data_IF_028291716005
#
_entry.id   IF_028291716005
#
_cell.length_a   1.000
_cell.length_b   1.000
_cell.length_c   1.000
_cell.angle_alpha   90.00
_cell.angle_beta   90.00
_cell.angle_gamma   90.00
#
_symmetry.space_group_name_H-M   'P 1'
#
loop_
_entity.id
_entity.type
_entity.pdbx_description
1 polymer ?
#
# COMPACT_ATOMS: atom_id res chain seq x y z
N UNK A 1 -32.53 7.08 3.69
CA UNK A 1 -31.47 7.18 2.51
C UNK A 1 -30.95 5.75 2.04
N UNK A 2 -31.59 5.09 1.19
CA UNK A 2 -30.84 3.44 0.67
C UNK A 2 -29.44 4.05 0.39
N UNK A 3 -28.71 3.57 1.13
CA UNK A 3 -26.68 3.42 0.72
C UNK A 3 -27.14 2.19 -0.68
N UNK A 4 -26.22 2.61 -2.13
CA UNK A 4 -25.82 1.84 -2.53
C UNK A 4 -24.47 1.53 -2.30
N UNK A 5 -24.03 0.53 -2.91
CA UNK A 5 -22.42 -0.21 -2.95
C UNK A 5 -22.45 -0.57 -4.57
N UNK A 6 -20.77 0.00 -4.86
CA UNK A 6 -20.44 -0.42 -6.31
C UNK A 6 -19.40 -1.29 -6.53
N UNK A 7 -19.02 -2.26 -6.82
CA UNK A 7 -18.38 -3.08 -7.17
C UNK A 7 -17.31 -1.77 -8.17
N UNK A 8 -16.31 -1.37 -7.69
CA UNK A 8 -15.43 -0.27 -8.59
C UNK A 8 -14.32 -1.17 -8.93
N UNK A 9 -13.95 -2.68 -8.65
CA UNK A 9 -12.40 -3.22 -8.82
C UNK A 9 -12.83 -4.40 -8.42
N UNK A 10 -12.84 -5.66 -9.56
CA UNK A 10 -12.80 -7.20 -9.56
C UNK A 10 -11.49 -7.75 -10.03
N UNK A 11 -11.02 -9.09 -9.96
CA UNK A 11 -9.75 -9.93 -10.00
C UNK A 11 -10.23 -11.51 -10.22
N UNK A 12 -10.73 -12.11 -11.08
CA UNK A 12 -10.55 -13.45 -10.85
C UNK A 12 -9.29 -14.33 -11.25
N UNK A 13 -9.37 -15.29 -10.04
CA UNK A 13 -8.52 -16.08 -9.45
C UNK A 13 -8.04 -17.13 -10.61
N UNK A 14 -9.13 -17.55 -11.07
CA UNK A 14 -9.44 -18.57 -12.13
C UNK A 14 -9.75 -19.83 -11.54
N UNK A 15 -9.97 -20.01 -10.13
CA UNK A 15 -10.25 -21.41 -9.44
C UNK A 15 -10.91 -20.61 -8.12
N UNK A 16 -11.38 -21.81 -7.43
CA UNK A 16 -12.23 -21.40 -6.37
C UNK A 16 -10.85 -21.48 -4.99
N UNK A 17 -11.29 -20.83 -4.38
CA UNK A 17 -10.33 -20.58 -2.90
C UNK A 17 -10.98 -20.70 -1.72
N UNK A 18 -10.77 -21.93 -1.13
CA UNK A 18 -11.65 -22.27 -0.29
C UNK A 18 -11.44 -21.87 1.33
N UNK A 19 -12.11 -21.14 1.83
CA UNK A 19 -12.40 -20.01 3.46
C UNK A 19 -10.81 -19.63 4.12
N UNK A 20 -11.03 -18.16 3.92
CA UNK A 20 -10.15 -17.28 4.61
C UNK A 20 -9.43 -16.92 3.73
N UNK A 21 -7.93 -16.39 3.62
CA UNK A 21 -7.48 -15.71 2.74
C UNK A 21 -7.30 -13.65 2.74
N UNK A 22 -6.28 -13.23 2.65
CA UNK A 22 -5.67 -11.94 2.41
C UNK A 22 -6.23 -11.05 1.05
N UNK A 23 -6.88 -9.99 0.95
CA UNK A 23 -6.62 -9.35 -0.11
C UNK A 23 -6.47 -7.45 0.20
N UNK A 24 -5.12 -6.88 0.40
CA UNK A 24 -5.20 -6.10 0.99
C UNK A 24 -4.92 -4.81 -0.48
N UNK A 25 -4.85 -3.62 -0.18
CA UNK A 25 -4.31 -2.62 -1.21
C UNK A 25 -3.06 -2.19 -0.41
N UNK A 26 -2.38 -2.13 -1.42
CA UNK A 26 -0.96 -1.67 -1.31
C UNK A 26 -1.13 0.35 -1.57
N UNK A 27 0.31 0.79 -0.79
CA UNK A 27 0.37 2.02 -1.37
C UNK A 27 0.45 2.50 -2.43
N UNK A 28 1.02 1.45 -3.40
CA UNK A 28 1.29 1.18 -5.03
C UNK A 28 -0.15 1.52 -5.68
N UNK A 29 -1.57 1.35 -5.11
CA UNK A 29 -2.69 1.18 -5.51
C UNK A 29 -3.27 -0.28 -6.10
N UNK A 30 -1.97 -1.30 -6.59
CA UNK A 30 -2.06 -2.53 -6.41
C UNK A 30 -2.83 -3.22 -5.25
N UNK A 31 -3.12 -4.67 -5.54
CA UNK A 31 -3.76 -5.70 -4.77
C UNK A 31 -2.69 -6.79 -4.54
N UNK A 32 -2.74 -7.18 -3.24
CA UNK A 32 -2.03 -8.43 -2.65
C UNK A 32 -2.74 -9.58 -2.22
N UNK A 33 -2.69 -10.51 -2.73
CA UNK A 33 -3.67 -11.35 -2.84
C UNK A 33 -3.36 -12.67 -2.15
N UNK A 34 -3.74 -13.40 -1.51
CA UNK A 34 -2.85 -14.73 -0.72
C UNK A 34 -4.50 -15.45 -1.43
N UNK A 35 -4.23 -16.85 -2.22
CA UNK A 35 -5.30 -17.45 -2.58
C UNK A 35 -4.23 -18.88 -2.59
N UNK A 36 -5.75 -20.11 -2.77
CA UNK A 36 -5.09 -21.51 -2.66
C UNK A 36 -6.29 -22.53 -3.51
N UNK A 37 -6.06 -23.13 -3.97
CA UNK A 37 -7.11 -23.73 -4.78
C UNK A 37 -7.53 -24.61 -4.22
N UNK A 38 -8.96 -25.10 -4.33
CA UNK A 38 -9.42 -26.01 -3.81
C UNK A 38 -8.89 -27.53 -4.10
N UNK A 39 -9.06 -27.10 -5.63
CA UNK A 39 -8.36 -28.52 -6.51
C UNK A 39 -7.36 -28.16 -7.13
N UNK A 40 -6.38 -29.18 -6.73
CA UNK A 40 -4.66 -29.02 -7.50
C UNK A 40 -5.23 -29.99 -9.00
N UNK A 41 -4.61 -29.56 -10.38
CA UNK A 41 -4.36 -30.11 -11.19
C UNK A 41 -3.10 -30.07 -11.73
N UNK A 42 -2.88 -30.69 -13.28
CA UNK A 42 -1.54 -30.51 -13.65
C UNK A 42 -1.26 -29.36 -14.55
N UNK A 43 -2.42 -28.28 -14.37
CA UNK A 43 -2.06 -27.19 -14.75
C UNK A 43 -2.25 -25.92 -13.51
N UNK A 44 -2.70 -26.47 -12.34
CA UNK A 44 -2.62 -25.71 -11.03
C UNK A 44 -2.18 -26.71 -10.06
N UNK A 45 -0.78 -26.69 -10.09
CA UNK A 45 -0.37 -27.71 -9.30
C UNK A 45 0.50 -27.09 -8.43
N UNK A 46 0.51 -25.97 -7.59
CA UNK A 46 0.63 -25.33 -6.55
C UNK A 46 -0.53 -25.82 -5.45
N UNK A 47 0.08 -25.75 -4.35
CA UNK A 47 -0.80 -25.60 -2.93
C UNK A 47 -1.31 -24.28 -2.89
N UNK A 48 -0.42 -23.37 -2.66
CA UNK A 48 -0.78 -21.90 -2.19
C UNK A 48 -0.13 -20.92 -3.06
N UNK A 49 -0.48 -19.64 -3.32
CA UNK A 49 -0.14 -18.57 -4.15
C UNK A 49 -0.26 -17.38 -3.33
N UNK A 50 0.69 -16.19 -3.74
CA UNK A 50 0.52 -14.99 -3.37
C UNK A 50 0.65 -13.86 -4.60
N UNK A 51 -0.24 -13.41 -4.88
CA UNK A 51 -0.37 -12.33 -6.10
C UNK A 51 -0.44 -10.75 -5.79
N UNK A 52 0.47 -10.01 -6.29
CA UNK A 52 0.08 -8.43 -6.59
C UNK A 52 -0.46 -8.35 -8.19
N UNK A 53 -1.66 -7.97 -8.00
CA UNK A 53 -2.82 -7.49 -8.82
C UNK A 53 -2.60 -6.18 -9.18
N UNK A 54 -2.13 -5.88 -10.25
CA UNK A 54 -2.52 -4.36 -10.53
C UNK A 54 -4.15 -3.64 -11.22
N UNK A 55 -4.58 -2.63 -10.68
CA UNK A 55 -5.64 -1.59 -11.27
C UNK A 55 -6.29 -2.51 -12.74
N UNK A 56 -5.47 -2.75 -13.30
CA UNK A 56 -5.40 -3.63 -15.11
C UNK A 56 -5.48 -4.51 -14.97
N UNK A 57 -5.90 -5.75 -14.11
CA UNK A 57 -5.74 -6.91 -13.81
C UNK A 57 -4.94 -7.78 -14.61
N UNK A 58 -3.56 -7.04 -14.13
CA UNK A 58 -2.85 -7.85 -15.07
C UNK A 58 -1.69 -8.14 -13.50
N UNK A 59 -1.19 -9.42 -13.43
CA UNK A 59 0.09 -9.92 -12.82
C UNK A 59 1.27 -9.01 -12.19
N UNK A 60 1.55 -8.31 -11.12
CA UNK A 60 2.55 -7.51 -11.35
C UNK A 60 3.61 -8.58 -10.53
N UNK A 61 3.38 -9.58 -9.62
CA UNK A 61 4.46 -10.46 -8.89
C UNK A 61 3.53 -11.94 -8.65
N UNK A 62 4.22 -12.47 -8.65
CA UNK A 62 3.79 -13.92 -8.12
C UNK A 62 4.78 -14.50 -7.32
N UNK A 63 4.13 -15.50 -6.05
CA UNK A 63 5.09 -16.61 -6.06
C UNK A 63 3.67 -17.75 -5.16
N UNK A 64 4.34 -18.92 -6.02
CA UNK A 64 3.59 -19.68 -6.31
C UNK A 64 4.57 -21.05 -5.17
N UNK A 65 3.65 -22.19 -4.25
CA UNK A 65 4.00 -22.66 -3.07
C UNK A 65 3.72 -24.19 -3.61
N UNK A 66 4.85 -24.98 -4.07
CA UNK A 66 4.45 -25.88 -4.30
C UNK A 66 4.42 -27.32 -3.21
N UNK A 67 3.66 -28.15 -2.72
CA UNK A 67 3.65 -29.36 -1.97
C UNK A 67 3.59 -30.87 -2.72
N UNK A 68 3.18 -31.66 -1.99
CA UNK A 68 3.09 -32.64 -2.67
C UNK A 68 2.64 -33.18 -4.16
N UNK A 69 3.14 -33.34 -5.50
CA UNK A 69 2.63 -33.32 -6.52
C UNK A 69 1.16 -34.19 -6.61
N UNK A 70 0.55 -33.98 -7.12
CA UNK A 70 -0.81 -34.13 -7.72
C UNK A 70 -0.51 -35.45 -8.30
N UNK A 71 -0.59 -36.70 -8.19
CA UNK A 71 -0.20 -37.94 -8.90
C UNK A 71 -1.51 -38.50 -9.95
N UNK A 72 -2.85 -37.60 -9.25
CA UNK A 72 -4.26 -37.80 -9.94
C UNK A 72 -4.29 -36.83 -10.86
N UNK A 73 -5.45 -36.88 -11.65
CA UNK A 73 -5.94 -36.49 -12.52
C UNK A 73 -6.21 -35.00 -12.06
N UNK A 74 -6.91 -34.86 -10.71
CA UNK A 74 -7.37 -33.75 -9.59
C UNK A 74 -7.27 -34.12 -7.99
N UNK A 75 -6.48 -33.33 -7.38
CA UNK A 75 -6.67 -33.86 -6.05
C UNK A 75 -7.36 -32.92 -5.22
N UNK A 76 -8.66 -33.64 -4.51
CA UNK A 76 -9.08 -32.45 -3.72
C UNK A 76 -8.64 -31.82 -2.37
N UNK A 77 -8.03 -30.79 -2.38
CA UNK A 77 -6.84 -30.35 -0.96
C UNK A 77 -7.80 -30.21 0.16
N UNK A 78 -9.17 -29.31 -0.08
CA UNK A 78 -10.07 -29.23 0.84
C UNK A 78 -11.56 -29.86 0.99
N UNK A 79 -11.36 -31.24 1.34
CA UNK A 79 -12.60 -31.96 1.34
C UNK A 79 -13.24 -31.16 2.52
N UNK A 80 -14.67 -30.96 2.43
CA UNK A 80 -15.17 -30.36 3.31
C UNK A 80 -15.28 -28.81 3.47
N UNK A 81 -14.81 -28.34 2.82
CA UNK A 81 -13.97 -26.81 3.25
C UNK A 81 -13.37 -26.22 4.16
N UNK A 82 -13.04 -27.20 4.61
CA UNK A 82 -11.52 -26.71 5.68
C UNK A 82 -10.62 -26.33 5.12
N UNK A 83 -9.24 -25.85 5.74
CA UNK A 83 -8.32 -25.82 5.43
C UNK A 83 -7.29 -26.63 4.88
N UNK A 84 -7.29 -26.65 3.67
CA UNK A 84 -6.92 -27.97 2.68
C UNK A 84 -5.49 -28.67 3.10
N UNK A 85 -5.08 -29.69 2.57
CA UNK A 85 -4.00 -30.43 2.81
C UNK A 85 -3.10 -30.01 2.11
N UNK A 86 -2.24 -29.54 2.60
CA UNK A 86 -0.97 -28.89 2.00
C UNK A 86 -0.28 -27.59 2.66
N UNK A 87 0.21 -26.27 1.57
CA UNK A 87 0.08 -25.47 2.17
C UNK A 87 -0.99 -24.35 2.01
N UNK A 88 -1.23 -23.65 3.13
CA UNK A 88 -2.28 -22.11 3.09
C UNK A 88 -1.44 -21.39 3.97
N UNK A 89 -2.50 -19.53 3.41
CA UNK A 89 -1.68 -18.66 3.66
C UNK A 89 -2.68 -17.94 3.85
N UNK A 90 -3.09 -17.47 5.29
CA UNK A 90 -3.82 -16.56 5.86
C UNK A 90 -3.95 -15.47 6.04
N UNK A 91 -2.36 -15.06 5.73
CA UNK A 91 -1.98 -13.35 5.80
C UNK A 91 -0.72 -13.14 4.67
N UNK A 92 -0.66 -12.48 4.03
CA UNK A 92 0.35 -12.16 3.75
C UNK A 92 0.47 -10.55 3.26
N UNK A 93 2.01 -10.32 4.22
CA UNK A 93 2.45 -8.24 3.90
C UNK A 93 3.26 -8.42 3.07
N UNK A 94 3.52 -7.00 2.84
CA UNK A 94 4.51 -6.35 1.72
C UNK A 94 5.42 -5.61 3.16
N UNK A 95 6.24 -5.35 3.71
CA UNK A 95 6.79 -4.52 4.51
C UNK A 95 7.82 -3.75 3.52
N UNK A 96 8.21 -2.25 3.73
CA UNK A 96 9.05 -1.06 2.70
C UNK A 96 9.95 -1.25 4.22
N UNK A 97 11.33 -0.76 3.60
CA UNK A 97 12.03 -0.43 4.03
C UNK A 97 12.50 1.56 5.36
N UNK A 98 11.44 1.93 4.72
CA UNK A 98 11.27 3.12 4.87
C UNK A 98 9.04 3.63 4.39
N UNK A 99 8.50 4.43 4.83
CA UNK A 99 7.62 5.48 4.65
C UNK A 99 7.33 5.18 2.60
N UNK A 100 6.33 5.53 2.56
CA UNK A 100 6.19 5.80 0.89
C UNK A 100 5.58 7.12 0.88
N UNK A 101 5.86 8.13 0.30
CA UNK A 101 5.67 8.85 -0.13
C UNK A 101 4.86 9.18 -1.59
N UNK A 102 3.99 9.73 -2.05
CA UNK A 102 2.99 10.08 -3.20
C UNK A 102 2.20 11.35 -3.08
N UNK A 103 2.54 11.74 -4.12
CA UNK A 103 1.81 13.32 -4.63
C UNK A 103 2.63 14.85 -3.17
N UNK A 104 3.82 14.51 -3.28
CA UNK A 104 4.08 15.51 -2.70
C UNK A 104 4.46 16.93 -3.58
N UNK A 105 3.24 17.52 -3.49
CA UNK A 105 2.94 18.87 -4.58
C UNK A 105 3.05 20.40 -3.64
N UNK A 106 3.51 21.10 -3.76
CA UNK A 106 3.13 22.64 -3.70
C UNK A 106 2.15 23.53 -4.56
N UNK A 107 1.44 23.90 -4.18
CA UNK A 107 0.27 24.86 -4.31
C UNK A 107 0.60 26.43 -3.72
N UNK A 108 0.64 27.92 -4.86
CA UNK A 108 0.29 28.89 -3.84
C UNK A 108 -0.64 29.03 -4.01
N UNK A 109 -1.45 29.22 -2.09
CA UNK A 109 -2.49 30.03 -1.30
C UNK A 109 -3.09 31.18 -1.51
N UNK A 110 -3.79 31.91 -1.86
CA UNK A 110 -4.14 32.88 -2.15
C UNK A 110 -5.24 33.68 0.06
N UNK A 111 -4.34 34.28 0.58
CA UNK A 111 -5.01 34.16 2.05
C UNK A 111 -6.57 35.51 1.74
N UNK A 112 -6.95 35.26 2.69
CA UNK A 112 -8.16 36.13 2.41
C UNK A 112 -7.91 37.66 2.40
N UNK A 113 -6.78 38.18 3.00
CA UNK A 113 -6.47 39.25 2.37
C UNK A 113 -5.43 39.09 0.56
N UNK A 114 -6.14 39.82 -0.18
CA UNK A 114 -5.53 39.55 -1.30
C UNK A 114 -3.63 39.78 -1.63
N UNK A 115 -3.01 40.26 -0.44
CA UNK A 115 -2.03 40.63 -0.06
C UNK A 115 -0.83 39.06 1.05
N UNK A 116 -1.30 38.23 1.31
CA UNK A 116 -1.05 37.54 1.70
C UNK A 116 -0.74 36.17 1.23
N UNK A 117 0.23 35.40 0.25
CA UNK A 117 0.36 34.68 -0.51
C UNK A 117 1.35 33.84 0.15
N UNK A 118 1.12 32.20 0.21
CA UNK A 118 2.17 31.36 0.80
C UNK A 118 2.02 30.37 0.12
N UNK A 119 2.73 29.10 0.38
CA UNK A 119 3.10 27.96 -0.69
C UNK A 119 2.28 26.64 0.37
N UNK A 120 1.30 26.36 -0.17
CA UNK A 120 1.13 24.92 1.18
C UNK A 120 1.49 23.78 0.33
N UNK A 121 2.33 22.31 0.72
CA UNK A 121 3.02 21.15 0.47
C UNK A 121 1.74 20.95 0.74
N UNK A 122 1.53 19.86 -0.22
CA UNK A 122 0.47 19.02 -0.05
C UNK A 122 1.14 17.13 -0.18
N UNK A 123 1.57 16.65 0.68
CA UNK A 123 1.48 14.97 0.61
C UNK A 123 0.91 14.42 1.22
N UNK A 124 1.01 12.75 0.66
CA UNK A 124 0.58 11.70 0.72
C UNK A 124 1.50 10.67 1.44
N UNK A 125 1.49 10.18 2.58
CA UNK A 125 2.36 9.10 3.45
C UNK A 125 1.59 7.76 4.02
N UNK A 126 2.17 6.54 3.55
CA UNK A 126 1.73 5.28 4.22
C UNK A 126 3.08 4.80 5.10
N UNK A 127 2.48 3.92 5.76
CA UNK A 127 3.04 3.47 6.67
C UNK A 127 4.29 2.41 6.45
N UNK A 128 5.43 2.17 6.83
CA UNK A 128 6.55 1.08 5.94
C UNK A 128 6.22 -0.36 6.33
N UNK A 129 5.14 -0.80 7.22
CA UNK A 129 4.18 -1.82 7.69
C UNK A 129 2.73 -1.56 7.89
N UNK A 130 2.03 -2.80 7.49
CA UNK A 130 0.89 -2.82 7.89
C UNK A 130 0.60 -2.44 9.51
N UNK A 131 -0.11 -1.78 10.07
CA UNK A 131 -0.16 -1.48 11.82
C UNK A 131 -1.81 -1.41 11.72
N UNK A 132 -1.96 -2.06 13.15
CA UNK A 132 -3.39 -1.95 13.61
C UNK A 132 -3.91 -0.55 14.64
N UNK A 133 -2.82 -0.33 15.02
CA UNK A 133 -2.65 0.78 15.66
C UNK A 133 -2.03 2.25 14.45
N UNK A 134 -2.13 3.70 14.77
CA UNK A 134 -1.39 5.10 14.20
C UNK A 134 -0.34 4.62 14.79
N UNK A 135 0.83 5.10 13.83
CA UNK A 135 1.92 5.23 14.09
C UNK A 135 2.69 6.50 14.12
N UNK A 136 3.84 6.88 14.49
CA UNK A 136 4.35 8.27 15.04
C UNK A 136 5.33 8.76 13.60
N UNK A 137 5.25 10.06 13.25
CA UNK A 137 6.01 10.25 12.00
C UNK A 137 6.74 11.79 12.05
N UNK A 138 8.10 12.06 11.74
CA UNK A 138 8.37 13.57 11.87
C UNK A 138 8.69 13.98 10.53
N UNK A 139 8.14 15.35 9.52
CA UNK A 139 8.75 15.50 8.55
C UNK A 139 9.77 16.68 8.60
N UNK A 140 10.24 16.95 7.54
CA UNK A 140 11.50 17.93 7.23
C UNK A 140 10.86 18.42 5.70
N UNK A 141 11.44 19.82 5.56
CA UNK A 141 11.37 20.06 4.27
C UNK A 141 12.78 21.11 4.25
N UNK A 142 13.19 20.97 2.95
CA UNK A 142 14.58 21.38 2.84
C UNK A 142 14.35 22.06 1.19
N UNK A 143 14.80 23.19 1.43
CA UNK A 143 14.93 24.18 -0.11
C UNK A 143 16.23 23.57 -1.20
N UNK A 144 16.13 23.75 -2.15
CA UNK A 144 17.33 23.66 -3.16
C UNK A 144 18.93 23.86 -2.43
N UNK A 145 18.85 24.53 -1.63
CA UNK A 145 20.33 25.25 -1.33
C UNK A 145 20.13 24.18 0.13
N UNK A 146 19.79 23.08 0.72
CA UNK A 146 19.60 22.21 1.67
C UNK A 146 19.18 22.55 3.40
N UNK A 147 18.45 24.20 3.03
CA UNK A 147 18.32 25.05 4.16
C UNK A 147 16.87 24.36 4.44
N UNK A 148 16.63 24.05 5.87
CA UNK A 148 15.33 23.37 6.65
C UNK A 148 14.51 25.04 6.32
N UNK A 149 13.30 24.82 5.84
CA UNK A 149 12.14 25.80 5.58
C UNK A 149 10.96 25.24 6.48
N UNK A 150 11.05 24.10 6.41
CA UNK A 150 9.71 23.10 7.02
C UNK A 150 10.15 22.27 8.32
N UNK A 151 9.10 22.11 9.46
CA UNK A 151 9.30 20.88 9.57
C UNK A 151 8.03 20.61 10.16
N UNK A 152 7.87 19.39 11.32
CA UNK A 152 6.10 18.86 11.98
C UNK A 152 6.35 17.51 12.17
N UNK A 153 4.81 16.57 12.42
CA UNK A 153 5.07 15.83 12.83
C UNK A 153 3.54 15.40 12.80
N UNK A 154 3.66 13.94 12.50
CA UNK A 154 1.92 13.39 12.12
C UNK A 154 2.10 11.85 12.58
N UNK A 155 1.16 11.18 12.76
CA UNK A 155 0.68 10.09 12.47
C UNK A 155 0.54 9.49 11.32
N UNK A 156 0.97 8.08 10.75
CA UNK A 156 0.36 7.32 9.51
C UNK A 156 -1.12 6.92 10.18
N UNK A 157 -2.16 6.28 9.35
CA UNK A 157 -3.18 6.02 9.47
C UNK A 157 -2.88 4.26 9.67
N UNK A 158 -3.97 3.38 10.34
CA UNK A 158 -3.94 2.20 10.53
C UNK A 158 -3.96 1.90 9.85
N UNK A 159 -3.59 0.28 9.03
CA UNK A 159 -3.65 -0.62 8.12
C UNK A 159 -3.36 -0.01 6.87
N UNK A 160 -2.25 0.77 6.30
CA UNK A 160 -1.77 1.51 5.10
C UNK A 160 -3.35 1.96 4.50
N UNK A 161 -4.06 2.47 5.51
CA UNK A 161 -4.74 4.05 4.96
C UNK A 161 -4.20 4.92 5.00
N UNK A 162 -3.78 5.67 3.34
CA UNK A 162 -3.79 7.02 2.94
C UNK A 162 -3.72 7.74 4.44
N UNK A 163 -2.52 8.37 4.57
CA UNK A 163 -2.33 9.32 5.47
C UNK A 163 -1.67 10.81 4.37
N UNK A 164 -3.12 11.66 4.86
CA UNK A 164 -2.83 13.29 3.90
C UNK A 164 -2.32 14.04 5.03
N UNK A 165 -1.26 14.98 4.63
CA UNK A 165 -0.49 15.93 5.29
C UNK A 165 -0.61 17.06 4.56
N UNK A 166 -0.70 18.25 5.47
CA UNK A 166 -0.40 19.68 4.63
C UNK A 166 0.31 20.51 5.69
N UNK A 167 1.16 20.91 4.87
CA UNK A 167 2.35 22.47 5.43
C UNK A 167 2.67 23.44 4.76
N UNK A 168 2.12 24.51 5.89
CA UNK A 168 2.70 26.03 5.06
C UNK A 168 4.04 25.91 4.93
N UNK A 169 4.73 26.79 4.08
CA UNK A 169 5.51 27.12 3.62
C UNK A 169 5.58 28.89 3.09
N UNK A 170 6.38 29.44 3.20
CA UNK A 170 6.95 30.29 2.99
C UNK A 170 7.33 31.03 1.26
N UNK A 171 6.68 31.58 0.62
CA UNK A 171 6.18 31.46 -0.60
C UNK A 171 8.00 31.80 -1.19
N UNK A 172 7.75 30.65 -2.67
CA UNK A 172 9.44 30.91 -2.77
C UNK A 172 9.97 29.97 -2.76
N UNK A 173 10.15 28.77 -1.75
CA UNK A 173 10.97 28.15 -0.74
C UNK A 173 10.69 26.79 -1.74
N UNK A 174 9.39 26.48 -1.81
CA UNK A 174 8.92 25.00 -2.36
C UNK A 174 9.45 24.19 -3.69
N UNK A 175 9.92 25.55 -4.76
CA UNK A 175 10.73 25.20 -5.85
C UNK A 175 11.90 24.18 -5.99
N UNK A 176 11.82 22.99 -6.26
CA UNK A 176 13.13 22.10 -6.00
C UNK A 176 13.32 21.64 -4.77
N UNK A 177 12.04 21.66 -3.37
CA UNK A 177 12.42 21.13 -2.53
C UNK A 177 12.01 20.15 -2.69
N UNK A 178 12.86 19.43 -1.38
CA UNK A 178 12.89 18.03 -1.05
C UNK A 178 12.54 17.97 0.80
N UNK A 179 11.48 16.98 0.51
CA UNK A 179 10.49 16.45 1.45
C UNK A 179 11.30 14.98 2.26
N UNK A 180 11.62 14.90 3.35
CA UNK A 180 11.90 14.25 4.38
C UNK A 180 11.17 13.12 5.35
N UNK A 181 10.33 12.15 5.17
CA UNK A 181 9.69 11.66 6.06
C UNK A 181 10.45 10.72 6.83
N UNK A 182 10.70 10.81 8.42
CA UNK A 182 11.11 9.59 9.12
C UNK A 182 10.20 9.06 10.54
N UNK A 183 10.07 7.80 10.29
CA UNK A 183 9.49 7.09 11.18
C UNK A 183 9.96 6.67 12.39
N UNK A 184 8.54 6.34 13.37
CA UNK A 184 9.34 6.01 14.80
C UNK A 184 10.06 4.74 15.03
N UNK A 185 10.52 4.12 14.06
CA UNK A 185 11.72 3.15 13.63
C UNK A 185 13.19 3.84 13.54
N UNK A 186 12.74 4.72 13.25
CA UNK A 186 14.04 5.96 12.70
C UNK A 186 14.46 5.69 11.21
N UNK A 187 13.63 5.03 10.39
CA UNK A 187 14.05 4.73 8.94
C UNK A 187 13.47 5.82 8.45
N UNK A 188 14.03 6.31 7.23
CA UNK A 188 13.88 7.57 6.20
C UNK A 188 13.50 7.68 5.27
N UNK A 189 12.95 8.68 4.12
CA UNK A 189 12.72 8.60 3.05
C UNK A 189 12.54 10.17 2.74
N UNK A 190 13.41 9.91 1.27
CA UNK A 190 13.45 11.62 1.15
C UNK A 190 12.59 11.43 -0.81
N UNK A 191 11.84 12.66 -0.69
CA UNK A 191 11.27 12.50 -2.22
C UNK A 191 11.66 14.25 -2.64
N UNK A 192 11.54 14.68 -4.24
CA UNK A 192 11.36 15.36 -4.63
C UNK A 192 10.07 16.34 -4.48
N UNK A 193 9.65 17.67 -4.31
CA UNK A 193 8.39 17.73 -4.25
C UNK A 193 8.19 18.97 -5.37
N UNK A 194 7.08 18.25 -6.15
CA UNK A 194 6.78 19.23 -7.49
C UNK A 194 5.89 19.86 -7.72
#
# INVERSE_FOLDING_TARGET
TLGYATITWEYDIGFQSPVFGDCDRLPSGNVLATAWPRNTTKDISYDARIMEVTKANEIAWDLQIFGTECSEQVCDRSPKGTPGDGWVIYSAERFYSSAVIANATCTTVTGHHKADTYQELFFTAYCPIKTVYPSNATFFVHDSSGSQIAKGAFSFSPHWRVTKTSVKIEDGYCDDATLTIKDEWGNSVDTSVS
#
